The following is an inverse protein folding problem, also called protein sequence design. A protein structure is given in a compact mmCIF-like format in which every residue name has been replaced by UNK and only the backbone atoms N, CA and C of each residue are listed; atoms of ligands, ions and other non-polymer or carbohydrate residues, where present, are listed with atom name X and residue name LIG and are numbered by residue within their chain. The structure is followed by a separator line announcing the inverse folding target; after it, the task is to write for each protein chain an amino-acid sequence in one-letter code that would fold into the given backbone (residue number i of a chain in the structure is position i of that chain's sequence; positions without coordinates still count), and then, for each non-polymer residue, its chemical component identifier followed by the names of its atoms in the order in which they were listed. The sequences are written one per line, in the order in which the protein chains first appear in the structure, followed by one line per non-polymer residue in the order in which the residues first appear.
data_IF_290701591456
#
_entry.id   IF_290701591456
#
_cell.length_a   1.000
_cell.length_b   1.000
_cell.length_c   1.000
_cell.angle_alpha   90.00
_cell.angle_beta   90.00
_cell.angle_gamma   90.00
#
_symmetry.space_group_name_H-M   'P 1'
#
loop_
_entity.id
_entity.type
_entity.pdbx_description
1 polymer ?
#
# COMPACT_ATOMS: atom_id res chain seq x y z
N UNK A 1 0.56 -5.98 10.17
CA UNK A 1 0.37 -4.70 9.26
C UNK A 1 1.83 -4.06 9.21
N UNK A 2 3.05 -3.65 8.18
CA UNK A 2 4.01 -3.55 8.79
C UNK A 2 4.02 -2.28 7.59
N UNK A 3 4.67 -0.81 8.53
CA UNK A 3 5.12 0.48 7.44
C UNK A 3 5.71 0.80 7.58
N UNK A 4 6.74 1.25 6.35
CA UNK A 4 8.18 1.59 6.17
C UNK A 4 7.89 3.61 5.74
N UNK A 5 8.22 4.36 6.32
CA UNK A 5 8.43 5.73 5.90
C UNK A 5 9.60 5.48 5.48
N UNK A 6 10.41 6.44 4.37
CA UNK A 6 11.52 6.42 4.45
C UNK A 6 11.71 7.81 3.59
N UNK A 7 13.37 8.49 3.07
CA UNK A 7 13.17 9.04 2.37
C UNK A 7 14.33 9.17 1.72
N UNK A 8 14.50 9.22 0.26
CA UNK A 8 15.44 8.68 -0.88
C UNK A 8 15.32 9.82 -1.93
N UNK A 9 16.67 10.80 -1.74
CA UNK A 9 17.13 12.23 -1.90
C UNK A 9 16.12 13.24 -1.57
N UNK A 10 15.28 14.04 -2.60
CA UNK A 10 14.00 14.56 -2.30
C UNK A 10 12.74 13.79 -2.54
N UNK A 11 12.69 12.37 -2.70
CA UNK A 11 11.24 11.72 -3.20
C UNK A 11 11.04 11.20 -1.35
N UNK A 12 9.91 11.20 -0.37
CA UNK A 12 9.53 10.72 0.40
C UNK A 12 9.14 9.52 -0.09
N UNK A 13 8.52 8.50 0.58
CA UNK A 13 8.35 6.95 0.10
C UNK A 13 7.87 6.43 1.24
N UNK A 14 6.42 6.01 0.77
CA UNK A 14 5.26 5.14 2.01
C UNK A 14 5.62 3.94 1.25
N UNK A 15 5.80 2.76 2.20
CA UNK A 15 5.58 1.06 2.00
C UNK A 15 4.82 0.61 3.34
N UNK A 16 4.33 -0.31 2.14
CA UNK A 16 2.94 -0.90 3.54
C UNK A 16 3.14 -2.32 3.26
N UNK A 17 3.04 -3.23 4.23
CA UNK A 17 3.07 -4.66 3.89
C UNK A 17 1.58 -4.90 4.77
N UNK A 18 0.65 -5.95 4.27
CA UNK A 18 -0.25 -6.26 4.87
C UNK A 18 -0.37 -7.73 4.90
N UNK A 19 -0.57 -8.32 5.99
CA UNK A 19 -0.53 -9.92 6.20
C UNK A 19 -2.36 -9.96 6.03
N UNK A 20 -2.59 -10.36 5.39
CA UNK A 20 -4.21 -10.95 4.94
C UNK A 20 -4.28 -12.38 4.83
N UNK A 21 -5.96 -12.73 5.09
CA UNK A 21 -6.39 -14.52 5.14
C UNK A 21 -5.81 -14.87 3.46
N UNK A 22 -4.98 -16.35 3.54
CA UNK A 22 -4.62 -16.30 1.96
C UNK A 22 -3.92 -15.45 1.30
N UNK A 23 -3.15 -14.81 2.07
CA UNK A 23 -2.17 -14.21 1.56
C UNK A 23 -1.38 -12.54 1.99
N UNK A 24 -0.08 -12.00 1.34
CA UNK A 24 -0.05 -10.73 1.73
C UNK A 24 -0.12 -9.94 0.28
N UNK A 25 -0.63 -8.08 0.83
CA UNK A 25 -0.47 -7.14 -0.17
C UNK A 25 0.69 -6.66 0.25
N UNK A 26 1.32 -5.89 -0.84
CA UNK A 26 2.15 -5.13 -0.55
C UNK A 26 2.13 -3.85 -2.04
N UNK A 27 2.31 -2.55 -1.62
CA UNK A 27 2.27 -1.18 -1.76
C UNK A 27 3.17 -0.26 -1.65
N UNK A 28 3.70 0.33 -2.45
CA UNK A 28 5.05 1.11 -2.17
C UNK A 28 4.35 2.70 -3.02
N UNK A 29 4.74 3.43 -2.27
CA UNK A 29 4.44 5.41 -3.01
C UNK A 29 5.62 6.34 -2.82
N UNK A 30 5.87 7.27 -3.39
CA UNK A 30 6.60 8.27 -3.67
C UNK A 30 5.78 9.55 -3.83
N UNK A 31 6.37 10.66 -3.20
CA UNK A 31 6.05 12.07 -3.55
C UNK A 31 7.33 12.69 -3.23
N UNK A 32 7.32 13.71 -3.75
CA UNK A 32 8.03 15.20 -2.78
C UNK A 32 7.67 15.30 -1.68
N UNK A 33 6.14 15.12 -1.32
CA UNK A 33 5.66 15.29 0.16
C UNK A 33 5.15 14.02 0.40
N UNK A 34 5.81 13.72 1.70
CA UNK A 34 5.16 12.48 2.61
C UNK A 34 3.62 12.02 2.62
N UNK A 35 3.00 13.30 3.37
CA UNK A 35 1.60 13.03 2.99
C UNK A 35 0.80 12.88 1.84
N UNK A 36 1.33 13.02 0.50
CA UNK A 36 1.08 12.80 -0.61
C UNK A 36 1.28 11.11 -1.26
N UNK A 37 2.08 10.99 -0.64
CA UNK A 37 3.25 9.19 -0.59
C UNK A 37 1.97 8.47 -0.02
N UNK A 38 1.21 8.75 1.28
CA UNK A 38 0.61 8.09 1.98
C UNK A 38 -0.68 8.04 1.55
N UNK A 39 -1.28 9.05 1.26
CA UNK A 39 -2.55 9.18 0.20
C UNK A 39 -2.39 8.36 -0.85
N UNK A 40 -1.25 8.15 -1.44
CA UNK A 40 -1.26 7.60 -2.93
C UNK A 40 -1.26 5.92 -2.35
N UNK A 41 0.04 5.86 -1.23
CA UNK A 41 -0.56 4.06 -0.49
C UNK A 41 -1.25 3.86 -0.23
N UNK A 42 -1.98 4.54 0.39
CA UNK A 42 -3.71 4.08 0.95
C UNK A 42 -4.61 3.81 0.03
N UNK A 43 -4.71 4.48 -1.59
CA UNK A 43 -5.80 4.14 -2.62
C UNK A 43 -5.08 2.96 -3.45
N UNK A 44 -3.74 2.73 -3.50
CA UNK A 44 -3.04 1.60 -4.09
C UNK A 44 -3.64 0.55 -2.62
N UNK A 45 -3.24 -0.01 -1.70
CA UNK A 45 -3.85 -0.91 -0.83
C UNK A 45 -5.15 -1.15 -0.88
N UNK A 46 -6.17 0.23 -1.12
CA UNK A 46 -7.77 0.25 -1.00
C UNK A 46 -7.98 -0.50 -2.60
N UNK A 47 -7.39 -0.34 -3.73
CA UNK A 47 -7.30 -1.21 -5.01
C UNK A 47 -7.13 -2.41 -4.51
N UNK A 48 -6.00 -3.24 -4.38
CA UNK A 48 -5.50 -4.37 -3.83
C UNK A 48 -6.36 -5.30 -3.09
N UNK A 49 -6.81 -4.85 -2.04
CA UNK A 49 -8.07 -5.60 -0.94
C UNK A 49 -8.84 -5.55 -1.82
N UNK A 50 -10.01 -4.52 -2.31
CA UNK A 50 -11.20 -4.51 -3.62
C UNK A 50 -10.93 -5.65 -4.04
N UNK A 51 -9.89 -5.78 -5.08
CA UNK A 51 -9.46 -7.00 -5.86
C UNK A 51 -9.57 -8.44 -5.14
N UNK A 52 -9.12 -7.96 -4.09
CA UNK A 52 -8.44 -9.94 -3.15
C UNK A 52 -10.26 -9.99 -2.86
N UNK A 53 -10.73 -9.27 -2.04
CA UNK A 53 -12.01 -9.40 -1.81
C UNK A 53 -12.54 -10.19 -2.71
N UNK A 54 -12.99 -9.34 -4.07
CA UNK A 54 -13.74 -9.96 -5.11
C UNK A 54 -13.53 -11.06 -5.56
N UNK A 55 -11.97 -11.51 -5.36
CA UNK A 55 -11.64 -12.99 -6.06
C UNK A 55 -12.22 -14.23 -5.08
N UNK A 56 -12.04 -13.43 -3.80
CA UNK A 56 -13.22 -14.76 -2.18
C UNK A 56 -14.23 -14.90 -2.55
N UNK A 57 -14.84 -13.54 -2.96
CA UNK A 57 -16.42 -13.88 -3.33
C UNK A 57 -16.99 -14.17 -4.31
N UNK A 58 -16.10 -14.86 -5.26
CA UNK A 58 -16.02 -15.70 -6.43
C UNK A 58 -15.67 -16.68 -6.68
N UNK A 59 -15.66 -17.56 -5.21
CA UNK A 59 -16.06 -19.06 -4.97
C UNK A 59 -16.92 -19.23 -4.02
#
# INVERSE_FOLDING_TARGET
MHIVLSREKLHQIAEATLHINNGEIHAKSNSDNMYTSVDSLSDKLAKQLNKHKKKMNHH
#
